data_IF_142717953531
#
_entry.id   IF_142717953531
#
_cell.length_a   1.000
_cell.length_b   1.000
_cell.length_c   1.000
_cell.angle_alpha   90.00
_cell.angle_beta   90.00
_cell.angle_gamma   90.00
#
_symmetry.space_group_name_H-M   'P 1'
#
loop_
_entity.id
_entity.type
_entity.pdbx_description
1 polymer ?
#
# COMPACT_ATOMS: atom_id res chain seq x y z
N UNK A 1 10.73 7.76 -10.21
CA UNK A 1 9.66 7.15 -9.31
C UNK A 1 9.60 8.35 -8.58
N UNK A 2 8.11 8.43 -7.69
CA UNK A 2 7.64 9.57 -6.80
C UNK A 2 7.11 8.51 -5.53
N UNK A 3 7.17 9.82 -4.04
CA UNK A 3 6.68 9.36 -3.19
C UNK A 3 5.62 10.01 -2.18
N UNK A 4 5.09 8.72 -2.18
CA UNK A 4 3.92 9.28 -0.89
C UNK A 4 4.18 8.64 0.28
N UNK A 5 3.13 9.67 0.97
CA UNK A 5 3.18 9.53 2.62
C UNK A 5 1.75 8.37 2.86
N UNK A 6 1.95 7.17 3.41
CA UNK A 6 0.83 6.02 3.75
C UNK A 6 0.47 6.57 5.48
N UNK A 7 -1.22 7.22 5.28
CA UNK A 7 -1.92 7.88 6.06
C UNK A 7 -2.24 6.92 7.84
N UNK A 8 -1.82 5.48 7.40
CA UNK A 8 -1.35 4.34 8.38
C UNK A 8 -0.60 4.69 9.36
N UNK A 9 0.53 5.24 8.89
CA UNK A 9 1.53 5.74 9.82
C UNK A 9 0.70 6.48 11.14
N UNK A 10 0.00 7.35 11.01
CA UNK A 10 -0.68 8.22 11.84
C UNK A 10 -1.85 7.37 13.03
N UNK A 11 -2.39 6.01 12.46
CA UNK A 11 -3.46 5.71 12.94
C UNK A 11 -3.67 5.40 14.28
N UNK A 12 -2.57 5.77 15.21
CA UNK A 12 -2.72 6.16 16.66
C UNK A 12 -2.45 7.90 17.45
N UNK A 13 -2.20 8.73 15.98
CA UNK A 13 -2.20 9.52 16.75
C UNK A 13 -3.26 10.55 16.34
N UNK A 14 -3.50 11.74 17.50
CA UNK A 14 -4.35 12.65 17.60
C UNK A 14 -3.87 13.63 16.32
N UNK A 15 -4.38 13.45 14.90
CA UNK A 15 -3.65 14.79 13.81
C UNK A 15 -4.46 14.74 12.72
N UNK A 16 -4.67 16.37 12.26
CA UNK A 16 -5.66 16.18 11.79
C UNK A 16 -5.26 16.31 10.08
N UNK A 17 -6.28 15.95 9.16
CA UNK A 17 -5.94 15.76 7.78
C UNK A 17 -5.01 17.10 6.67
N UNK A 18 -5.75 18.43 7.99
CA UNK A 18 -4.63 19.14 7.12
C UNK A 18 -3.44 19.31 7.74
N UNK A 19 -2.73 19.16 9.17
CA UNK A 19 -1.60 18.43 9.34
C UNK A 19 -0.56 17.38 8.89
N UNK A 20 -1.83 16.46 8.06
CA UNK A 20 -0.90 15.81 7.39
C UNK A 20 -0.47 16.35 5.85
N UNK A 21 -1.49 16.84 4.95
CA UNK A 21 -1.12 17.38 3.86
C UNK A 21 -0.18 18.84 3.54
N UNK A 22 -0.12 18.75 4.99
CA UNK A 22 0.98 20.07 5.20
C UNK A 22 2.37 19.32 5.13
N UNK A 23 2.27 18.61 6.53
CA UNK A 23 3.65 18.12 6.88
C UNK A 23 3.90 17.02 5.03
N UNK A 24 2.84 16.72 4.65
CA UNK A 24 3.65 15.94 3.08
C UNK A 24 4.21 17.05 1.69
N UNK A 25 3.30 18.12 2.27
CA UNK A 25 3.70 19.27 1.58
C UNK A 25 5.47 19.88 1.55
N UNK A 26 5.61 20.06 2.69
CA UNK A 26 6.64 20.78 3.24
C UNK A 26 7.64 19.47 3.02
N UNK A 27 7.76 18.15 3.41
CA UNK A 27 8.64 17.45 3.31
C UNK A 27 8.99 16.65 2.02
N UNK A 28 8.15 16.98 1.06
CA UNK A 28 8.28 16.89 -0.28
C UNK A 28 8.19 15.33 -0.92
N UNK A 29 6.84 15.19 0.03
CA UNK A 29 6.09 14.05 -0.78
C UNK A 29 5.31 14.60 -1.83
N UNK A 30 5.34 13.37 -2.69
CA UNK A 30 4.22 14.31 -3.96
C UNK A 30 2.60 13.67 -4.40
N UNK A 31 3.12 12.24 -3.04
CA UNK A 31 1.34 12.46 -2.85
C UNK A 31 1.17 11.60 -1.73
N UNK A 32 -0.12 11.27 -0.99
CA UNK A 32 -0.84 10.50 -0.01
C UNK A 32 -1.33 9.42 -0.52
N UNK A 33 -0.98 8.39 0.03
CA UNK A 33 -2.13 7.10 0.42
C UNK A 33 -3.20 7.12 1.66
N UNK A 34 -4.30 7.03 1.31
CA UNK A 34 -5.10 6.99 2.26
C UNK A 34 -5.62 6.02 2.84
N UNK A 35 -5.48 5.89 4.02
CA UNK A 35 -5.97 4.25 4.95
C UNK A 35 -7.56 4.20 4.63
N UNK A 36 -7.78 3.52 4.07
CA UNK A 36 -9.66 3.66 4.06
C UNK A 36 -10.20 3.62 5.15
N UNK A 37 -9.98 3.51 6.34
CA UNK A 37 -11.00 4.09 7.49
C UNK A 37 -10.86 5.81 7.80
N UNK A 38 -9.21 6.31 7.38
CA UNK A 38 -9.19 7.47 6.99
C UNK A 38 -10.30 8.28 6.57
N UNK A 39 -9.98 7.86 5.33
CA UNK A 39 -11.06 8.01 3.45
C UNK A 39 -12.36 8.37 3.98
N UNK A 40 -12.99 7.13 4.57
CA UNK A 40 -14.54 7.04 5.07
C UNK A 40 -14.38 8.22 6.23
N UNK A 41 -13.77 8.30 7.19
CA UNK A 41 -13.72 9.77 8.13
C UNK A 41 -14.20 10.92 7.63
N UNK A 42 -12.82 11.31 6.41
CA UNK A 42 -13.23 12.42 6.27
C UNK A 42 -14.01 12.86 4.87
N UNK A 43 -14.83 11.88 4.39
CA UNK A 43 -16.00 12.13 3.75
C UNK A 43 -16.99 12.13 4.13
N UNK A 44 -16.94 11.34 5.65
CA UNK A 44 -18.54 11.80 6.26
C UNK A 44 -18.55 12.46 6.99
N UNK A 45 -17.56 12.99 7.72
CA UNK A 45 -17.05 13.96 9.03
C UNK A 45 -16.56 15.15 8.43
N UNK A 46 -15.53 15.29 7.87
CA UNK A 46 -14.70 16.20 7.52
C UNK A 46 -14.90 16.99 5.90
N UNK A 47 -15.99 16.51 5.49
CA UNK A 47 -15.81 17.10 4.31
C UNK A 47 -15.46 18.03 3.38
N UNK A 48 -16.13 19.45 4.09
CA UNK A 48 -15.82 20.83 3.89
C UNK A 48 -14.33 20.96 3.84
N UNK A 49 -13.67 20.70 4.99
CA UNK A 49 -12.44 20.90 5.15
C UNK A 49 -11.71 20.11 3.84
N UNK A 50 -11.61 19.05 4.01
CA UNK A 50 -11.18 17.82 3.06
C UNK A 50 -11.37 18.60 1.71
N UNK A 51 -11.97 19.07 1.11
CA UNK A 51 -12.35 19.49 -0.01
C UNK A 51 -11.69 20.70 -0.29
N UNK A 52 -11.84 21.83 1.09
CA UNK A 52 -10.52 22.53 0.79
C UNK A 52 -8.89 22.09 0.65
N UNK A 53 -8.58 20.75 1.47
CA UNK A 53 -7.23 20.36 1.23
C UNK A 53 -6.81 19.68 -0.16
N UNK A 54 -8.07 18.74 -0.82
CA UNK A 54 -7.81 18.50 -1.64
C UNK A 54 -7.51 19.64 -2.95
N UNK A 55 -7.89 20.46 -2.86
CA UNK A 55 -7.96 21.78 -3.74
C UNK A 55 -6.30 22.20 -3.47
N UNK A 56 -5.85 22.42 -1.93
CA UNK A 56 -4.30 22.24 -1.97
C UNK A 56 -3.77 21.55 -2.58
N UNK A 57 -3.75 20.17 -2.54
CA UNK A 57 -3.30 19.19 -3.06
C UNK A 57 -2.48 19.60 -4.59
N UNK A 58 -4.23 19.46 -5.07
CA UNK A 58 -4.04 20.06 -6.76
C UNK A 58 -2.82 20.89 -6.63
N UNK A 59 -3.55 22.34 -6.14
CA UNK A 59 -2.83 23.44 -6.82
C UNK A 59 -1.15 23.49 -6.58
N UNK A 60 -0.58 22.24 -5.67
CA UNK A 60 0.88 22.04 -5.22
C UNK A 60 1.01 20.74 -6.13
N UNK A 61 0.41 20.32 -6.83
CA UNK A 61 0.53 18.74 -7.89
C UNK A 61 0.96 17.95 -6.64
N UNK A 62 0.29 17.64 -5.54
CA UNK A 62 0.14 16.42 -4.97
C UNK A 62 -0.54 15.71 -5.26
N UNK A 63 -0.93 14.40 -5.18
CA UNK A 63 -2.56 13.82 -5.22
C UNK A 63 -2.49 12.78 -4.10
N UNK A 64 -3.65 11.74 -3.94
CA UNK A 64 -4.40 11.19 -3.45
C UNK A 64 -4.06 9.96 -4.39
N UNK A 65 -2.74 9.11 -4.12
CA UNK A 65 -2.70 7.79 -4.76
C UNK A 65 -3.09 6.84 -4.64
N UNK A 66 -3.69 6.34 -3.66
CA UNK A 66 -4.35 5.45 -3.53
C UNK A 66 -5.38 5.40 -2.35
N UNK A 67 -6.19 4.42 -2.15
CA UNK A 67 -7.33 4.22 -1.32
C UNK A 67 -6.58 2.75 -1.01
N UNK A 68 -6.37 2.33 0.56
CA UNK A 68 -5.68 1.39 1.03
C UNK A 68 -6.65 0.82 2.16
N UNK A 69 -7.49 -0.41 1.80
CA UNK A 69 -8.94 -0.72 2.75
C UNK A 69 -8.43 -2.57 2.33
N UNK A 70 -9.86 -3.30 3.04
CA UNK A 70 -9.54 -4.61 3.06
C UNK A 70 -10.77 -5.04 2.65
N UNK A 71 -10.65 -5.74 1.23
CA UNK A 71 -12.00 -6.78 0.87
C UNK A 71 -12.11 -7.88 1.48
N UNK A 72 -13.29 -8.48 2.31
CA UNK A 72 -13.29 -9.64 2.73
C UNK A 72 -13.60 -10.54 1.68
N UNK A 73 -12.87 -10.85 1.16
CA UNK A 73 -12.74 -12.38 0.13
C UNK A 73 -13.25 -14.03 0.62
N UNK A 74 -12.79 -13.76 1.95
CA UNK A 74 -13.12 -15.24 2.10
C UNK A 74 -14.75 -15.90 2.25
N UNK A 75 -14.58 -17.40 2.35
CA UNK A 75 -15.81 -18.13 2.07
C UNK A 75 -16.24 -17.89 2.98
N UNK A 76 -16.11 -17.42 4.43
CA UNK A 76 -17.31 -17.24 5.22
C UNK A 76 -17.83 -15.95 5.25
N UNK A 77 -17.14 -14.72 4.52
CA UNK A 77 -17.81 -13.85 4.55
C UNK A 77 -19.28 -13.80 3.49
N UNK A 78 -20.13 -13.00 3.53
CA UNK A 78 -21.17 -12.64 2.55
C UNK A 78 -20.73 -12.26 1.62
N UNK A 79 -20.72 -12.66 0.22
CA UNK A 79 -19.70 -11.88 -0.05
C UNK A 79 -20.70 -10.44 -1.58
N UNK A 80 -21.95 -10.32 -1.24
CA UNK A 80 -22.65 -9.46 -1.51
C UNK A 80 -22.34 -7.90 -1.15
N UNK A 81 -21.63 -8.16 0.52
CA UNK A 81 -20.95 -7.20 1.46
C UNK A 81 -19.77 -6.38 0.51
N UNK A 82 -19.16 -7.46 0.36
CA UNK A 82 -17.25 -6.99 -0.39
C UNK A 82 -18.03 -6.43 -1.82
N UNK A 83 -18.72 -7.35 -2.23
CA UNK A 83 -19.25 -5.69 -3.25
C UNK A 83 -19.86 -4.85 -3.53
N UNK A 84 -20.91 -4.35 -2.23
CA UNK A 84 -21.60 -3.01 -1.38
C UNK A 84 -20.37 -2.39 -1.17
N UNK A 85 -19.28 -2.99 -0.39
CA UNK A 85 -17.88 -2.31 -0.17
C UNK A 85 -17.44 -1.55 -0.72
N UNK A 86 -16.65 -2.05 -2.31
CA UNK A 86 -16.47 -2.13 -3.36
C UNK A 86 -16.56 -0.88 -4.33
N UNK A 87 -18.16 -0.97 -4.17
CA UNK A 87 -19.31 0.43 -4.06
C UNK A 87 -19.09 1.44 -3.88
N UNK A 88 -18.63 1.26 -2.62
CA UNK A 88 -18.62 2.56 -1.64
C UNK A 88 -17.43 2.83 -1.48
N UNK A 89 -16.23 2.39 -2.09
CA UNK A 89 -14.81 2.42 -2.38
C UNK A 89 -14.61 3.33 -3.86
N UNK A 90 -15.34 2.91 -4.77
CA UNK A 90 -15.34 3.52 -5.78
C UNK A 90 -16.05 5.00 -5.56
N UNK A 91 -17.28 5.38 -4.59
CA UNK A 91 -17.28 6.62 -4.91
C UNK A 91 -16.84 7.63 -3.67
N UNK A 92 -15.74 6.88 -2.67
CA UNK A 92 -14.71 7.12 -2.10
C UNK A 92 -13.34 8.25 -3.08
N UNK A 93 -12.95 7.06 -3.98
CA UNK A 93 -11.91 7.18 -5.01
C UNK A 93 -12.22 7.75 -6.18
N UNK A 94 -13.57 8.31 -6.31
CA UNK A 94 -13.99 9.35 -7.17
C UNK A 94 -13.91 10.59 -6.27
N UNK A 95 -14.39 10.83 -5.36
CA UNK A 95 -13.72 12.17 -4.67
C UNK A 95 -12.75 12.53 -4.06
N UNK A 96 -12.49 11.61 -3.70
CA UNK A 96 -10.74 11.80 -3.82
C UNK A 96 -9.91 11.79 -5.03
N UNK A 97 -10.62 11.63 -6.04
CA UNK A 97 -9.49 11.68 -7.60
C UNK A 97 -8.51 10.49 -7.34
N UNK A 98 -8.76 9.27 -7.12
CA UNK A 98 -7.33 8.54 -7.46
C UNK A 98 -8.25 7.52 -7.97
N UNK A 99 -7.61 6.38 -8.86
CA UNK A 99 -8.06 5.17 -9.64
C UNK A 99 -7.33 4.01 -8.61
N UNK A 100 -6.89 3.93 -7.89
CA UNK A 100 -6.56 2.83 -7.17
C UNK A 100 -7.13 2.10 -6.04
N UNK A 101 -7.44 1.13 -5.89
CA UNK A 101 -7.80 0.31 -4.53
C UNK A 101 -6.93 -0.66 -4.38
N UNK A 102 -6.32 -0.50 -3.02
CA UNK A 102 -5.61 -1.88 -2.12
C UNK A 102 -6.45 -2.78 -1.47
N UNK A 103 -6.25 -3.64 -1.27
CA UNK A 103 -6.61 -5.10 -0.74
C UNK A 103 -5.61 -6.10 -0.46
N UNK A 104 -5.82 -6.77 -0.08
CA UNK A 104 -4.95 -8.37 0.49
C UNK A 104 -5.99 -9.02 -0.26
N UNK A 105 -4.78 -9.93 -0.89
CA UNK A 105 -5.30 -11.47 -1.24
C UNK A 105 -6.02 -12.43 -0.15
N UNK A 106 -6.96 -12.24 0.31
CA UNK A 106 -7.56 -13.18 1.83
C UNK A 106 -6.62 -12.77 2.62
N UNK A 107 -6.82 -13.61 3.91
CA UNK A 107 -6.24 -13.71 5.15
C UNK A 107 -5.69 -15.26 5.37
N UNK A 108 -5.73 -16.21 4.52
CA UNK A 108 -4.53 -17.39 4.78
C UNK A 108 -3.62 -17.22 3.58
N UNK A 109 -2.44 -18.17 4.43
CA UNK A 109 -1.31 -18.19 3.20
C UNK A 109 -1.55 -19.63 2.45
N UNK A 110 -1.15 -18.97 0.84
CA UNK A 110 -1.35 -20.04 -0.14
C UNK A 110 -1.50 -21.37 -0.36
N UNK A 111 -0.04 -21.42 0.79
CA UNK A 111 0.13 -23.33 0.94
C UNK A 111 -0.76 -23.81 1.42
N UNK A 112 -1.72 -23.27 2.11
CA UNK A 112 -3.18 -23.71 2.87
C UNK A 112 -4.42 -23.55 1.91
N UNK A 113 -4.59 -23.16 1.16
CA UNK A 113 -5.99 -23.19 0.32
C UNK A 113 -6.46 -24.69 -0.55
N UNK A 114 -6.82 -25.16 -0.42
CA UNK A 114 -7.66 -25.94 -1.42
C UNK A 114 -7.93 -25.64 -2.47
N UNK A 115 -7.37 -26.44 -3.83
CA UNK A 115 -7.59 -26.24 -5.44
C UNK A 115 -9.44 -25.21 -5.26
N UNK A 116 -10.36 -25.86 -4.81
CA UNK A 116 -11.62 -25.51 -4.67
C UNK A 116 -12.08 -24.51 -3.98
N UNK A 117 -11.07 -23.91 -3.07
CA UNK A 117 -10.98 -22.90 -1.96
C UNK A 117 -10.10 -21.40 -2.90
N UNK A 118 -9.64 -21.77 -3.63
CA UNK A 118 -8.36 -21.18 -4.57
C UNK A 118 -9.35 -20.29 -5.76
N UNK A 119 -9.82 -21.80 -6.59
CA UNK A 119 -10.67 -20.91 -7.47
C UNK A 119 -11.72 -20.40 -7.32
N UNK A 120 -12.64 -20.29 -6.46
CA UNK A 120 -13.47 -19.30 -5.57
C UNK A 120 -13.12 -18.05 -5.16
N UNK A 121 -11.48 -18.24 -5.05
CA UNK A 121 -11.00 -16.70 -4.12
C UNK A 121 -11.13 -16.28 -5.61
N UNK A 122 -10.19 -16.99 -6.89
CA UNK A 122 -9.74 -16.10 -8.37
C UNK A 122 -11.38 -15.68 -8.56
N UNK A 123 -12.34 -16.24 -8.77
CA UNK A 123 -13.86 -15.72 -9.05
C UNK A 123 -13.94 -14.80 -8.17
N UNK A 124 -14.05 -14.57 -7.17
CA UNK A 124 -14.13 -13.53 -6.06
C UNK A 124 -13.20 -12.10 -6.35
N UNK A 125 -11.90 -12.11 -6.36
CA UNK A 125 -11.05 -11.23 -7.18
C UNK A 125 -11.93 -10.88 -8.42
N UNK A 126 -12.16 -11.67 -9.31
CA UNK A 126 -12.25 -11.32 -11.16
C UNK A 126 -13.84 -10.15 -10.91
N UNK A 127 -14.60 -10.64 -10.05
CA UNK A 127 -15.93 -10.37 -9.59
C UNK A 127 -15.66 -8.76 -9.25
N UNK A 128 -14.73 -8.52 -8.02
CA UNK A 128 -14.09 -7.41 -7.51
C UNK A 128 -13.71 -6.41 -8.83
N UNK A 129 -12.54 -6.53 -9.45
CA UNK A 129 -12.17 -6.12 -10.71
C UNK A 129 -12.92 -6.01 -11.73
N UNK A 130 -13.95 -6.69 -11.50
CA UNK A 130 -15.10 -5.84 -12.94
C UNK A 130 -15.74 -4.73 -12.64
N UNK A 131 -16.01 -4.84 -10.75
CA UNK A 131 -16.61 -3.39 -10.58
C UNK A 131 -15.71 -1.99 -10.64
N UNK A 132 -14.63 -2.38 -10.53
CA UNK A 132 -13.53 -1.26 -10.35
C UNK A 132 -13.33 -0.89 -12.07
N UNK A 133 -13.74 -1.95 -12.71
CA UNK A 133 -13.18 -1.78 -14.29
C UNK A 133 -13.95 -0.95 -14.81
N UNK A 134 -15.29 -0.75 -14.30
CA UNK A 134 -16.46 -0.12 -14.95
C UNK A 134 -16.65 1.80 -14.80
N UNK A 135 -15.95 1.71 -14.11
CA UNK A 135 -15.19 2.77 -13.11
C UNK A 135 -13.51 3.79 -13.70
N UNK A 136 -12.84 2.97 -14.73
CA UNK A 136 -11.50 2.96 -15.13
C UNK A 136 -10.44 3.20 -13.47
N UNK A 137 -10.55 2.25 -12.55
CA UNK A 137 -10.31 1.84 -11.52
C UNK A 137 -9.68 0.79 -11.19
N UNK A 138 -8.33 0.67 -10.86
CA UNK A 138 -7.33 -0.58 -10.72
C UNK A 138 -7.43 -1.50 -9.41
N UNK A 139 -7.53 -2.00 -8.96
CA UNK A 139 -7.55 -3.47 -7.78
C UNK A 139 -6.36 -3.64 -7.95
N UNK A 140 -5.52 -3.46 -6.62
CA UNK A 140 -4.12 -3.59 -6.32
C UNK A 140 -4.02 -4.81 -5.17
N UNK A 141 -3.98 -6.14 -5.24
CA UNK A 141 -3.39 -6.93 -4.27
C UNK A 141 -1.68 -6.22 -3.49
N UNK A 142 -1.64 -6.48 -2.76
CA UNK A 142 -0.74 -5.77 -2.19
C UNK A 142 0.13 -7.77 -2.05
N UNK A 143 1.57 -7.88 -1.96
CA UNK A 143 2.28 -8.72 -1.77
C UNK A 143 2.12 -8.90 0.11
N UNK A 144 2.19 -9.52 0.80
CA UNK A 144 1.76 -10.20 1.76
C UNK A 144 2.11 -11.60 2.68
N UNK A 145 2.32 -11.73 3.56
CA UNK A 145 2.26 -12.88 4.44
C UNK A 145 0.68 -13.05 4.66
N UNK A 146 0.43 -14.51 4.83
CA UNK A 146 -0.79 -15.34 5.02
C UNK A 146 -1.95 -14.83 3.88
N UNK A 147 -1.23 -14.30 2.90
CA UNK A 147 -2.47 -14.17 1.79
C UNK A 147 -2.07 -14.65 0.41
N UNK A 148 -3.10 -15.32 -0.58
CA UNK A 148 -2.66 -15.67 -1.76
C UNK A 148 -1.22 -15.36 -2.65
N UNK A 149 -1.04 -13.96 -2.43
CA UNK A 149 -0.04 -13.07 -2.74
C UNK A 149 0.94 -12.98 -1.86
N UNK A 150 1.92 -14.60 -0.48
CA UNK A 150 2.12 -14.33 0.45
C UNK A 150 4.03 -15.16 -0.43
N UNK A 151 3.94 -15.44 -0.91
CA UNK A 151 5.32 -16.23 -2.41
C UNK A 151 5.15 -15.46 -3.63
N UNK A 152 6.21 -15.17 -4.17
CA UNK A 152 6.25 -15.05 -5.92
C UNK A 152 5.60 -16.05 -6.66
N UNK A 153 5.80 -17.15 -6.60
CA UNK A 153 5.11 -18.42 -7.28
C UNK A 153 3.59 -18.25 -7.17
N UNK A 154 3.23 -17.93 -5.98
CA UNK A 154 1.68 -18.22 -5.80
C UNK A 154 0.98 -16.97 -6.37
N UNK A 155 1.78 -15.50 -6.13
CA UNK A 155 1.13 -13.92 -6.57
C UNK A 155 1.50 -14.16 -8.31
N UNK A 156 2.26 -15.20 -9.01
CA UNK A 156 2.53 -14.66 -10.38
C UNK A 156 0.93 -15.47 -10.97
N UNK A 157 0.86 -17.28 -9.94
CA UNK A 157 -0.26 -17.86 -10.66
C UNK A 157 -1.52 -17.23 -10.25
N UNK A 158 -1.58 -16.45 -9.46
CA UNK A 158 -2.90 -15.88 -9.13
C UNK A 158 -3.21 -14.69 -10.07
N UNK A 159 -2.32 -14.48 -10.62
CA UNK A 159 -2.37 -13.03 -11.56
C UNK A 159 -2.93 -13.25 -12.97
N UNK A 160 -2.35 -14.58 -13.08
CA UNK A 160 -2.48 -15.18 -14.44
C UNK A 160 -4.01 -16.02 -14.35
N UNK A 161 -4.18 -16.65 -13.47
CA UNK A 161 -5.45 -16.93 -12.87
C UNK A 161 -6.83 -16.46 -13.06
N UNK A 162 -6.69 -15.46 -12.57
CA UNK A 162 -7.37 -13.90 -12.53
C UNK A 162 -7.32 -13.44 -13.41
N UNK A 163 -6.50 -13.47 -14.42
CA UNK A 163 -6.34 -12.60 -16.05
C UNK A 163 -7.24 -11.36 -16.06
N UNK A 164 -7.49 -10.35 -15.43
CA UNK A 164 -7.91 -9.27 -15.38
C UNK A 164 -7.38 -7.96 -15.93
N UNK A 165 -7.44 -7.00 -16.64
CA UNK A 165 -6.69 -5.96 -17.00
C UNK A 165 -6.68 -4.70 -15.93
N UNK A 166 -7.72 -4.98 -14.69
CA UNK A 166 -7.54 -4.08 -13.93
C UNK A 166 -7.41 -4.18 -12.70
N UNK A 167 -6.58 -5.71 -12.69
CA UNK A 167 -6.17 -6.65 -11.67
C UNK A 167 -4.25 -6.16 -11.51
N UNK A 168 -3.91 -5.50 -10.48
CA UNK A 168 -2.30 -4.82 -10.35
C UNK A 168 -1.94 -5.89 -9.07
N UNK A 169 -0.64 -5.05 -8.65
CA UNK A 169 0.10 -5.37 -7.57
C UNK A 169 0.52 -4.33 -7.00
N UNK A 170 0.40 -4.15 -5.60
CA UNK A 170 0.98 -3.15 -4.92
C UNK A 170 1.88 -4.27 -4.22
N UNK A 171 3.70 -3.75 -4.72
CA UNK A 171 4.51 -4.35 -4.17
C UNK A 171 5.01 -3.59 -3.40
N UNK A 172 5.11 -4.88 -1.89
CA UNK A 172 5.97 -4.55 -0.91
C UNK A 172 6.77 -4.96 -0.49
N UNK A 173 8.07 -4.44 -1.03
CA UNK A 173 9.40 -5.07 -0.95
C UNK A 173 9.87 -5.92 0.62
N UNK A 174 9.70 -5.56 1.54
CA UNK A 174 9.72 -6.06 2.76
C UNK A 174 9.36 -7.78 3.04
N UNK A 175 7.83 -7.47 2.61
CA UNK A 175 7.09 -8.62 2.85
C UNK A 175 8.01 -9.77 1.58
N UNK A 176 7.96 -9.51 0.46
CA UNK A 176 8.86 -10.25 -0.34
C UNK A 176 10.21 -11.11 -0.24
N UNK A 177 10.81 -10.49 0.51
CA UNK A 177 11.76 -10.58 1.68
C UNK A 177 11.72 -11.20 2.31
N UNK A 178 10.73 -11.03 3.35
CA UNK A 178 10.18 -12.13 4.35
C UNK A 178 9.54 -13.18 3.56
N UNK A 179 9.32 -13.39 2.37
CA UNK A 179 8.53 -14.94 1.75
C UNK A 179 10.14 -15.58 1.38
N UNK A 180 11.21 -14.73 2.07
CA UNK A 180 12.60 -15.44 1.17
C UNK A 180 13.16 -15.36 -0.24
N UNK A 181 12.10 -15.20 -1.22
CA UNK A 181 12.36 -14.31 -2.97
C UNK A 181 13.15 -13.29 -2.61
N UNK A 182 14.21 -12.91 -3.43
CA UNK A 182 14.89 -11.84 -3.78
C UNK A 182 14.36 -10.65 -4.26
N UNK A 183 14.37 -9.70 -3.56
CA UNK A 183 12.95 -8.51 -4.08
C UNK A 183 13.44 -7.51 -5.65
N UNK A 184 14.67 -7.82 -6.31
CA UNK A 184 15.36 -7.80 -7.33
C UNK A 184 14.75 -8.43 -8.46
N UNK A 185 14.83 -9.85 -7.91
CA UNK A 185 14.40 -10.65 -9.55
C UNK A 185 12.31 -10.47 -8.78
N UNK A 186 11.99 -10.40 -7.90
CA UNK A 186 10.49 -10.31 -8.03
C UNK A 186 10.20 -9.11 -8.59
N UNK A 187 10.68 -8.20 -8.34
CA UNK A 187 10.46 -6.88 -9.59
C UNK A 187 10.46 -7.23 -10.55
N UNK A 188 11.20 -7.26 -11.09
CA UNK A 188 11.44 -7.81 -12.85
C UNK A 188 10.43 -8.66 -12.93
N UNK A 189 9.98 -9.72 -12.36
CA UNK A 189 8.68 -10.65 -12.80
C UNK A 189 7.61 -10.18 -12.69
N UNK A 190 7.24 -9.14 -11.34
CA UNK A 190 6.14 -8.69 -10.94
C UNK A 190 5.99 -7.11 -11.69
N UNK A 191 6.55 -6.76 -12.28
CA UNK A 191 6.98 -5.45 -13.04
C UNK A 191 5.69 -5.28 -14.18
N UNK A 192 5.12 -6.28 -14.88
CA UNK A 192 4.44 -5.85 -16.09
C UNK A 192 2.73 -5.29 -15.30
N UNK A 193 2.78 -6.23 -13.70
CA UNK A 193 1.48 -5.94 -13.50
C UNK A 193 1.35 -4.63 -11.92
N UNK A 194 2.51 -4.48 -11.67
CA UNK A 194 2.78 -3.15 -10.74
C UNK A 194 2.41 -2.04 -10.57
N UNK A 195 1.38 -1.23 -10.05
CA UNK A 195 1.46 -0.28 -10.35
C UNK A 195 1.62 1.33 -9.19
N UNK A 196 2.26 0.26 -8.11
CA UNK A 196 2.76 0.93 -6.65
C UNK A 196 3.72 0.17 -6.20
N UNK A 197 4.17 0.66 -4.52
CA UNK A 197 5.06 0.03 -4.23
C UNK A 197 4.82 0.45 -2.85
N UNK A 198 5.18 -0.11 -1.74
CA UNK A 198 5.44 0.24 -0.11
C UNK A 198 6.88 -0.29 0.16
N UNK A 199 7.72 0.78 0.94
CA UNK A 199 8.49 1.12 1.19
C UNK A 199 8.57 0.82 2.86
N UNK A 200 9.07 -0.48 3.82
CA UNK A 200 9.17 0.04 5.08
C UNK A 200 10.35 -1.19 5.25
N UNK A 201 10.92 -1.00 6.41
CA UNK A 201 12.09 -2.05 6.64
C UNK A 201 12.27 -2.24 8.21
N UNK A 202 13.14 -3.51 8.35
CA UNK A 202 13.11 -3.85 10.23
C UNK A 202 14.34 -4.46 10.27
N UNK A 203 14.85 -4.12 11.53
CA UNK A 203 16.08 -4.80 11.77
C UNK A 203 16.77 -5.81 11.65
N UNK A 204 15.34 -6.74 11.93
CA UNK A 204 15.48 -8.39 11.78
C UNK A 204 14.69 -9.46 11.53
N UNK A 205 14.75 -10.46 11.56
CA UNK A 205 13.63 -11.28 10.86
C UNK A 205 12.41 -11.69 12.16
N UNK A 206 13.54 -11.44 13.54
CA UNK A 206 12.77 -12.11 14.90
C UNK A 206 11.88 -10.79 15.33
N UNK A 207 11.57 -10.27 14.77
CA UNK A 207 10.79 -8.56 14.82
C UNK A 207 9.56 -8.53 13.88
N UNK A 208 9.66 -9.49 13.02
CA UNK A 208 8.79 -9.53 11.60
C UNK A 208 6.97 -9.11 12.52
N UNK A 209 7.09 -10.18 13.68
CA UNK A 209 5.62 -10.03 13.87
C UNK A 209 4.42 -8.65 14.37
N UNK A 210 5.77 -7.61 14.38
CA UNK A 210 5.43 -6.13 14.35
C UNK A 210 4.30 -5.68 13.57
N UNK A 211 4.44 -6.53 12.49
CA UNK A 211 3.64 -6.28 11.20
C UNK A 211 2.37 -7.03 11.12
N UNK A 212 2.04 -7.70 12.39
CA UNK A 212 0.93 -9.06 12.20
C UNK A 212 -0.35 -8.00 12.78
N UNK A 213 -1.34 -7.91 12.70
CA UNK A 213 -2.54 -7.20 12.26
C UNK A 213 -3.03 -6.72 13.36
N UNK A 214 -2.80 -8.07 14.71
CA UNK A 214 -3.27 -8.03 15.85
C UNK A 214 -2.21 -6.88 16.61
N UNK A 215 -0.72 -7.10 16.35
CA UNK A 215 0.19 -5.96 17.04
C UNK A 215 0.14 -4.55 16.29
N UNK A 216 0.23 -4.12 14.91
CA UNK A 216 -0.43 -2.71 14.10
C UNK A 216 -1.21 -2.35 14.62
N UNK A 217 -2.93 -2.79 14.52
CA UNK A 217 -3.62 -1.93 15.06
C UNK A 217 -3.82 -2.03 16.68
N UNK A 218 -3.15 -2.31 17.64
CA UNK A 218 -2.93 -2.42 18.86
C UNK A 218 -1.90 -1.08 19.58
N UNK A 219 -2.92 -0.37 19.82
CA UNK A 219 -1.84 1.10 20.16
C UNK A 219 -1.10 0.82 21.53
N UNK A 220 -0.86 0.03 22.17
CA UNK A 220 0.07 -0.79 22.76
C UNK A 220 0.74 -1.82 22.56
N UNK A 221 0.98 -2.11 20.71
CA UNK A 221 1.44 -3.15 20.28
C UNK A 221 3.13 -3.01 20.21
N UNK A 222 4.09 -4.14 20.51
CA UNK A 222 5.24 -4.12 20.16
C UNK A 222 5.86 -2.77 18.98
N UNK A 223 6.81 -1.95 19.20
CA UNK A 223 7.30 -1.27 17.95
C UNK A 223 8.90 -1.55 18.04
N UNK A 224 9.50 -2.56 18.75
CA UNK A 224 10.59 -3.40 18.63
C UNK A 224 11.31 -4.02 17.29
N UNK A 225 12.18 -3.60 16.68
CA UNK A 225 12.66 -3.70 15.51
C UNK A 225 12.43 -3.07 14.36
N UNK A 226 11.36 -1.87 14.55
CA UNK A 226 10.77 -1.04 13.64
C UNK A 226 12.39 -0.37 13.22
N UNK A 227 12.99 0.09 12.20
CA UNK A 227 13.84 0.92 11.92
C UNK A 227 13.81 1.81 10.69
N UNK A 228 14.36 3.05 10.41
CA UNK A 228 14.25 3.46 9.08
C UNK A 228 14.30 2.68 7.81
N UNK A 229 14.22 3.64 6.84
CA UNK A 229 14.34 2.26 6.04
C UNK A 229 15.69 2.00 5.24
N UNK A 230 16.80 2.62 5.66
CA UNK A 230 18.18 2.53 5.12
C UNK A 230 18.81 1.84 6.52
N UNK A 231 18.31 1.59 7.15
CA UNK A 231 19.01 1.04 8.00
C UNK A 231 18.34 -0.15 8.89
N UNK A 232 17.55 -1.04 8.01
CA UNK A 232 17.12 -2.54 8.14
C UNK A 232 17.74 -3.57 7.50
N UNK A 233 17.04 -4.83 7.45
CA UNK A 233 18.04 -5.97 7.29
C UNK A 233 17.62 -5.84 5.42
N UNK A 234 16.46 -5.55 4.83
CA UNK A 234 16.01 -4.89 3.24
C UNK A 234 17.28 -4.09 2.93
N UNK A 235 17.40 -4.20 1.77
CA UNK A 235 18.94 -3.64 0.85
C UNK A 235 17.84 -2.51 0.61
N UNK A 236 17.50 -1.56 0.77
CA UNK A 236 16.82 -0.52 -0.34
C UNK A 236 17.89 0.58 -1.02
N UNK A 237 19.36 0.25 -0.66
CA UNK A 237 19.71 1.12 -2.38
C UNK A 237 19.73 0.59 -3.35
N UNK A 238 19.92 -0.78 -3.32
CA UNK A 238 19.49 -1.79 -4.61
C UNK A 238 18.25 -1.40 -4.82
N UNK A 239 16.92 -1.64 -4.41
CA UNK A 239 15.88 -1.88 -5.07
C UNK A 239 15.20 -0.31 -5.54
N UNK A 240 15.74 0.67 -4.86
CA UNK A 240 15.46 2.45 -5.46
C UNK A 240 16.32 2.82 -6.61
N UNK A 241 17.65 2.00 -6.71
CA UNK A 241 18.66 1.75 -8.01
C UNK A 241 17.58 1.07 -9.15
N UNK A 242 17.17 -0.11 -9.17
CA UNK A 242 16.59 -0.50 -9.65
C UNK A 242 15.02 0.09 -10.30
N UNK A 243 14.03 0.78 -8.93
CA UNK A 243 13.06 0.85 -9.71
C UNK A 243 12.82 2.38 -9.71
N UNK A 244 13.70 3.13 -9.43
CA UNK A 244 14.25 4.54 -10.03
C UNK A 244 13.54 5.32 -10.52
N UNK A 245 13.69 4.41 -12.32
CA UNK A 245 13.28 4.77 -13.15
C UNK A 245 11.56 4.66 -13.85
N UNK A 246 11.01 4.35 -13.04
CA UNK A 246 9.63 4.16 -13.15
C UNK A 246 8.85 5.43 -12.92
N UNK A 247 7.68 5.48 -13.25
CA UNK A 247 7.01 6.46 -12.70
C UNK A 247 5.76 6.41 -12.06
N UNK A 248 5.98 5.25 -10.77
CA UNK A 248 5.20 4.62 -10.14
C UNK A 248 5.49 5.73 -8.79
N UNK A 249 4.33 5.62 -7.89
CA UNK A 249 4.55 5.82 -6.33
C UNK A 249 5.27 4.80 -5.14
N UNK A 250 5.80 5.29 -4.70
CA UNK A 250 6.52 4.39 -3.53
C UNK A 250 5.88 5.27 -2.26
N UNK A 251 4.87 4.32 -1.46
CA UNK A 251 4.62 5.07 -0.12
C UNK A 251 5.05 4.60 0.94
N UNK A 252 5.30 5.23 1.70
CA UNK A 252 6.08 4.94 3.06
C UNK A 252 5.50 4.85 3.86
N UNK A 253 6.01 3.63 4.38
CA UNK A 253 5.33 2.87 5.81
C UNK A 253 6.05 2.86 7.05
N UNK A 254 5.32 3.71 8.23
CA UNK A 254 5.74 3.77 9.19
C UNK A 254 4.92 3.29 10.73
N UNK A 255 5.35 2.07 11.04
CA UNK A 255 4.81 1.57 12.47
C UNK A 255 5.11 1.31 13.58
N UNK A 256 6.02 2.45 13.41
CA UNK A 256 7.11 2.89 14.76
C UNK A 256 6.37 3.85 15.78
N UNK A 257 6.97 4.73 16.66
CA UNK A 257 6.70 5.95 17.17
C UNK A 257 7.41 7.26 16.58
N UNK A 258 6.52 8.21 17.04
CA UNK A 258 7.72 9.54 16.22
C UNK A 258 7.20 9.42 14.37
N UNK A 259 5.75 8.72 14.04
CA UNK A 259 5.89 8.82 12.71
C UNK A 259 6.52 10.36 12.20
N UNK A 260 5.88 11.46 12.01
CA UNK A 260 6.57 12.42 11.51
C UNK A 260 7.99 12.30 11.57
N UNK A 261 8.80 12.43 12.43
CA UNK A 261 10.45 12.61 12.62
C UNK A 261 11.09 11.91 11.56
N UNK A 262 10.59 10.48 11.93
CA UNK A 262 11.04 9.34 10.87
C UNK A 262 10.74 9.67 9.52
N UNK A 263 9.78 9.92 9.47
CA UNK A 263 9.19 9.85 7.85
C UNK A 263 9.77 11.10 7.22
N UNK A 264 10.80 11.97 7.93
CA UNK A 264 10.84 13.50 7.47
C UNK A 264 12.17 13.21 7.40
N UNK A 265 12.68 12.43 8.33
CA UNK A 265 14.34 12.08 8.10
C UNK A 265 14.12 10.88 6.68
N UNK A 266 13.44 10.24 6.61
CA UNK A 266 13.38 9.08 5.60
C UNK A 266 13.45 10.22 4.03
N UNK A 267 12.56 11.15 3.81
CA UNK A 267 12.19 11.81 2.27
C UNK A 267 13.09 12.67 2.35
N UNK A 268 14.31 13.27 3.67
CA UNK A 268 15.14 13.83 3.54
C UNK A 268 16.39 13.06 2.84
N UNK A 269 16.64 11.93 3.31
CA UNK A 269 17.60 11.09 2.75
C UNK A 269 17.12 10.33 1.20
N UNK A 270 16.13 10.37 0.95
CA UNK A 270 15.57 9.83 0.11
C UNK A 270 15.75 10.90 -1.37
N UNK A 271 15.20 12.40 -0.90
CA UNK A 271 15.64 13.26 -2.14
C UNK A 271 17.11 13.94 -2.19
N UNK A 272 17.66 13.72 -1.26
CA UNK A 272 19.36 13.81 -1.25
C UNK A 272 20.14 12.90 -2.48
N UNK A 273 19.84 11.30 -2.17
CA UNK A 273 20.17 9.97 -3.23
C UNK A 273 19.47 10.74 -4.72
N UNK A 274 18.31 11.41 -4.88
CA UNK A 274 17.85 11.56 -5.95
C UNK A 274 18.84 12.63 -6.68
N UNK A 275 19.22 13.74 -5.91
CA UNK A 275 20.24 14.82 -6.55
C UNK A 275 21.61 14.49 -6.81
N UNK A 276 21.78 13.01 -6.30
CA UNK A 276 23.49 13.05 -6.41
C UNK A 276 23.56 12.09 -8.11
N UNK A 277 22.19 11.10 -8.08
CA UNK A 277 22.23 10.67 -9.48
C UNK A 277 21.92 11.28 -10.44
N UNK A 278 21.57 12.53 -10.54
CA UNK A 278 21.34 13.42 -11.41
C UNK A 278 22.49 14.76 -12.03
N UNK A 279 23.26 14.42 -10.72
CA UNK A 279 24.69 15.18 -10.92
C UNK A 279 26.10 14.42 -11.35
N UNK A 280 25.95 13.11 -11.32
CA UNK A 280 26.82 12.19 -11.98
C UNK A 280 26.94 11.85 -13.32
#
# INVERSE_FOLDING_TARGET
>A
MKYSLCTISFRHQLISFTDIVQFAYENGFEGIELWGTHAQNLYIQERETTERELTFLKDKNLEITMISDYLDISLSAGFEKTIEKSEQLVVLANWFNTNKIRTFAGQKGSKDFSEQERKEYVKRIRKICDVFAQHNMYVLLETHPNTLTDTLPSTIELLEEVNHPNLKINLDFLHIWESGADPIDSFHRLKPWTLHYHFKNISSADYLHVFEPNNVYAAAGSRIGMVPLFEGIVNYDEIIQEVRGTDLFASLEWFGHNAKEILKEEMKVLINRKLEVVTS
#
